data_IF_762894347836
#
_entry.id   IF_762894347836
#
_cell.length_a   1.000
_cell.length_b   1.000
_cell.length_c   1.000
_cell.angle_alpha   90.00
_cell.angle_beta   90.00
_cell.angle_gamma   90.00
#
_symmetry.space_group_name_H-M   'P 1'
#
loop_
_entity.id
_entity.type
_entity.pdbx_description
1 polymer ?
#
# COMPACT_ATOMS: atom_id res chain seq x y z
N UNK A 1 -9.92 -19.99 -6.47
CA UNK A 1 -10.57 -19.14 -5.36
C UNK A 1 -9.95 -18.69 -4.33
N UNK A 2 -9.64 -17.22 -3.91
CA UNK A 2 -9.03 -17.19 -2.51
C UNK A 2 -9.74 -17.17 -1.54
N UNK A 3 -9.57 -17.73 -0.40
CA UNK A 3 -10.25 -17.82 0.79
C UNK A 3 -10.50 -16.90 1.87
N UNK A 4 -11.50 -17.34 2.55
CA UNK A 4 -11.57 -15.94 3.36
C UNK A 4 -11.00 -15.74 4.36
N UNK A 5 -9.64 -16.91 4.80
CA UNK A 5 -8.77 -16.66 5.68
C UNK A 5 -7.71 -16.17 4.94
N UNK A 6 -7.17 -16.00 3.58
CA UNK A 6 -6.33 -15.26 3.21
C UNK A 6 -6.86 -13.87 2.70
N UNK A 7 -8.17 -13.24 2.94
CA UNK A 7 -8.61 -12.25 2.52
C UNK A 7 -8.33 -11.33 4.14
N UNK A 8 -8.33 -11.96 4.94
CA UNK A 8 -8.25 -11.94 6.35
C UNK A 8 -6.94 -11.59 6.33
N UNK A 9 -5.77 -12.41 6.07
CA UNK A 9 -4.13 -12.61 5.97
C UNK A 9 -3.96 -11.26 5.43
N UNK A 10 -4.67 -10.72 3.93
CA UNK A 10 -4.27 -9.79 3.03
C UNK A 10 -4.47 -8.53 3.70
N UNK A 11 -5.44 -8.44 4.51
CA UNK A 11 -5.82 -6.80 5.48
C UNK A 11 -4.56 -6.47 6.31
N UNK A 12 -3.97 -7.76 7.06
CA UNK A 12 -2.76 -7.27 7.89
C UNK A 12 -1.50 -6.96 7.17
N UNK A 13 -1.51 -8.23 6.47
CA UNK A 13 0.07 -8.64 5.74
C UNK A 13 -0.19 -9.12 4.41
N UNK A 14 -0.53 -7.35 3.67
CA UNK A 14 -0.76 -7.93 1.96
C UNK A 14 0.42 -8.45 1.45
N UNK A 15 1.62 -7.98 1.95
CA UNK A 15 3.05 -8.71 0.89
C UNK A 15 2.97 -10.33 0.98
N UNK A 16 2.07 -10.70 2.16
CA UNK A 16 2.15 -12.29 2.17
C UNK A 16 1.62 -13.17 1.55
N UNK A 17 0.42 -12.23 0.87
CA UNK A 17 -0.52 -12.97 0.07
C UNK A 17 -0.37 -12.74 -1.72
N UNK A 18 -0.14 -11.39 -2.21
CA UNK A 18 -0.07 -10.53 -2.95
C UNK A 18 1.52 -10.18 -2.97
N UNK A 19 2.17 -10.21 -4.36
CA UNK A 19 3.76 -9.80 -4.96
C UNK A 19 3.29 -8.70 -5.03
N UNK A 20 2.54 -8.22 -6.03
CA UNK A 20 2.45 -6.39 -6.08
C UNK A 20 0.57 -5.92 -5.85
N UNK A 21 1.22 -4.74 -5.43
CA UNK A 21 -0.13 -3.86 -4.94
C UNK A 21 -1.48 -4.06 -6.38
N UNK A 22 -1.48 -4.13 -7.51
CA UNK A 22 -1.61 -4.47 -8.75
C UNK A 22 -2.56 -5.79 -8.74
N UNK A 23 -2.24 -6.79 -7.73
CA UNK A 23 -2.58 -7.83 -8.12
C UNK A 23 -4.05 -7.60 -6.61
N UNK A 24 -4.20 -7.32 -6.28
CA UNK A 24 -5.22 -6.32 -5.08
C UNK A 24 -5.99 -5.57 -6.13
N UNK A 25 -5.76 -5.15 -6.60
CA UNK A 25 -6.53 -4.07 -7.83
C UNK A 25 -7.43 -4.92 -8.60
N UNK A 26 -6.82 -6.08 -9.17
CA UNK A 26 -7.12 -6.78 -10.29
C UNK A 26 -7.67 -7.99 -9.95
N UNK A 27 -7.74 -8.38 -8.37
CA UNK A 27 -8.82 -9.21 -8.02
C UNK A 27 -10.10 -9.31 -7.94
N UNK A 28 -10.11 -9.78 -8.19
CA UNK A 28 -12.25 -10.87 -8.39
C UNK A 28 -12.72 -11.07 -7.16
N UNK A 29 -11.58 -11.64 -6.74
CA UNK A 29 -12.28 -11.78 -4.77
C UNK A 29 -12.37 -11.09 -3.80
N UNK A 30 -11.92 -9.57 -4.21
CA UNK A 30 -11.99 -8.70 -3.19
C UNK A 30 -13.27 -7.79 -3.35
N UNK A 31 -13.95 -6.88 -2.26
CA UNK A 31 -14.57 -5.84 -2.33
C UNK A 31 -13.86 -5.02 -2.38
N UNK A 32 -14.26 -3.46 -3.23
CA UNK A 32 -13.68 -2.05 -3.55
C UNK A 32 -13.26 -1.46 -2.03
N UNK A 33 -13.64 -1.96 -0.63
CA UNK A 33 -13.86 -1.59 0.79
C UNK A 33 -12.46 -2.36 0.85
N UNK A 34 -12.39 -3.92 0.93
CA UNK A 34 -11.38 -4.54 1.10
C UNK A 34 -10.17 -4.21 0.15
N UNK A 35 -9.97 -3.74 -0.93
CA UNK A 35 -9.01 -3.55 -1.54
C UNK A 35 -8.12 -2.39 -1.39
N UNK A 36 -9.27 -1.28 -0.99
CA UNK A 36 -8.73 -0.15 -0.01
C UNK A 36 -8.11 0.03 0.89
N UNK A 37 -8.57 -0.80 1.77
CA UNK A 37 -8.31 -1.39 3.22
C UNK A 37 -6.70 -1.68 3.06
N UNK A 38 -6.59 -2.81 2.12
CA UNK A 38 -5.23 -3.77 1.82
C UNK A 38 -4.23 -2.82 1.23
N UNK A 39 -4.24 -1.92 0.20
CA UNK A 39 -3.77 -1.11 -0.28
C UNK A 39 -3.16 -0.44 1.03
N UNK A 40 -4.09 0.62 1.65
CA UNK A 40 -3.57 1.36 2.64
C UNK A 40 -2.44 0.47 3.69
N UNK A 41 -2.92 -0.23 4.30
CA UNK A 41 -2.18 -1.20 4.89
C UNK A 41 -0.53 -1.45 4.09
N UNK A 42 -0.73 -1.74 2.86
CA UNK A 42 0.65 -1.77 2.52
C UNK A 42 1.12 -0.78 1.98
N UNK A 43 0.95 0.30 1.98
CA UNK A 43 1.18 1.51 1.73
C UNK A 43 2.00 2.07 3.06
N UNK A 44 1.66 1.71 4.17
CA UNK A 44 2.20 2.16 5.69
C UNK A 44 3.53 0.70 5.78
N UNK A 45 2.84 -0.37 5.16
CA UNK A 45 4.23 -1.01 5.53
C UNK A 45 5.54 -1.06 4.14
N UNK A 46 5.21 -0.60 2.75
CA UNK A 46 6.08 -0.44 2.29
C UNK A 46 7.30 1.32 2.33
N UNK A 47 6.37 1.91 3.33
CA UNK A 47 6.86 3.27 4.03
C UNK A 47 8.38 2.72 4.99
N UNK A 48 7.49 1.46 6.08
CA UNK A 48 8.29 1.12 7.31
C UNK A 48 8.90 0.36 6.37
N UNK A 49 9.31 -0.39 5.77
CA UNK A 49 10.58 -1.05 4.68
C UNK A 49 11.35 0.05 4.18
N UNK A 50 11.14 0.80 3.63
CA UNK A 50 11.71 2.19 2.38
C UNK A 50 12.28 2.72 3.69
N UNK A 51 11.78 2.79 5.05
CA UNK A 51 12.29 3.21 6.32
C UNK A 51 13.61 2.58 6.72
N UNK A 52 13.47 1.61 7.01
CA UNK A 52 14.23 0.52 7.23
C UNK A 52 15.83 0.15 5.58
N UNK A 53 15.02 0.59 4.80
CA UNK A 53 16.41 0.54 3.60
C UNK A 53 16.80 1.68 3.53
N UNK A 54 16.12 2.71 4.02
CA UNK A 54 16.80 3.96 3.72
C UNK A 54 18.26 4.16 4.40
N UNK A 55 18.87 3.54 5.32
CA UNK A 55 20.11 3.42 5.36
C UNK A 55 21.42 2.98 4.80
N UNK A 56 20.50 2.18 3.55
CA UNK A 56 21.80 2.02 2.64
C UNK A 56 20.86 2.44 1.59
N UNK A 57 21.80 3.64 0.79
CA UNK A 57 21.55 3.59 -0.53
C UNK A 57 20.10 4.11 -1.53
N UNK A 58 19.77 5.22 -1.57
CA UNK A 58 19.08 5.57 -2.79
C UNK A 58 19.90 6.08 -3.66
N UNK A 59 19.21 4.55 -4.81
CA UNK A 59 19.06 5.27 -5.82
C UNK A 59 18.13 4.63 -6.78
N UNK A 60 16.84 5.08 -7.79
CA UNK A 60 16.48 4.74 -8.90
C UNK A 60 14.92 3.20 -8.32
N UNK A 61 15.41 2.01 -7.15
CA UNK A 61 14.66 1.35 -7.80
C UNK A 61 13.20 1.67 -7.24
N UNK A 62 12.58 0.85 -8.35
CA UNK A 62 10.68 0.69 -7.99
C UNK A 62 10.39 1.05 -6.64
N UNK A 63 10.24 2.00 -6.26
CA UNK A 63 9.72 2.04 -4.66
C UNK A 63 8.40 1.44 -4.54
N UNK A 64 8.19 0.34 -3.77
CA UNK A 64 6.96 -0.35 -3.87
C UNK A 64 5.67 0.39 -3.28
N UNK A 65 6.33 1.66 -2.47
CA UNK A 65 5.10 2.90 -2.15
C UNK A 65 4.35 3.80 -3.62
N UNK A 66 5.35 3.52 -4.57
CA UNK A 66 4.70 4.33 -5.83
C UNK A 66 4.02 3.44 -6.38
N UNK A 67 4.13 1.79 -6.57
CA UNK A 67 3.28 1.19 -7.13
C UNK A 67 2.42 0.49 -6.31
N UNK A 68 2.08 1.43 -4.52
CA UNK A 68 1.23 1.08 -4.17
C UNK A 68 0.23 2.97 -4.30
N UNK A 69 0.67 3.24 -4.84
CA UNK A 69 -0.02 5.00 -5.25
C UNK A 69 -0.59 4.74 -6.39
N UNK A 70 -0.19 3.76 -7.28
CA UNK A 70 -0.71 4.21 -8.90
C UNK A 70 -1.61 3.12 -8.76
N UNK A 71 -1.81 1.63 -7.64
CA UNK A 71 -2.48 0.96 -7.19
C UNK A 71 -4.23 1.63 -6.78
N UNK A 72 -3.97 2.26 -5.49
CA UNK A 72 -4.79 3.45 -5.22
C UNK A 72 -6.07 4.05 -5.93
N UNK A 73 -4.91 4.57 -7.40
CA UNK A 73 -5.61 5.77 -8.13
C UNK A 73 -6.35 5.20 -9.46
N UNK A 74 -6.25 3.45 -10.22
CA UNK A 74 -6.76 3.07 -10.41
C UNK A 74 -7.75 2.28 -10.27
N UNK A 75 -8.32 1.76 -8.38
CA UNK A 75 -9.21 1.60 -8.06
C UNK A 75 -10.41 3.02 -7.77
N UNK A 76 -10.01 4.82 -7.64
CA UNK A 76 -10.38 5.57 -7.91
C UNK A 76 -10.69 5.70 -6.10
N UNK A 77 -9.74 4.93 -5.49
CA UNK A 77 -9.99 5.52 -4.27
C UNK A 77 -9.25 6.52 -3.34
N UNK A 78 -9.77 6.91 -2.67
CA UNK A 78 -9.32 8.22 -2.19
C UNK A 78 -8.01 7.83 -1.23
N UNK A 79 -6.84 8.64 -1.84
CA UNK A 79 -5.72 8.49 -1.51
C UNK A 79 -5.68 8.19 0.24
N UNK A 80 -4.75 7.70 0.58
CA UNK A 80 -4.44 7.81 2.16
C UNK A 80 -4.37 9.34 2.31
N UNK A 81 -5.03 10.17 3.36
CA UNK A 81 -5.35 11.39 3.19
C UNK A 81 -3.43 12.00 4.11
N UNK A 82 -3.00 12.15 3.44
CA UNK A 82 -1.86 12.69 3.81
C UNK A 82 -2.07 13.79 4.34
N UNK A 83 -2.99 13.43 6.21
CA UNK A 83 -2.92 14.22 7.10
C UNK A 83 -1.73 15.13 7.16
N UNK A 84 -1.76 16.33 6.43
CA UNK A 84 -0.25 17.02 6.40
C UNK A 84 0.43 17.47 7.55
N UNK A 85 1.64 16.27 8.05
CA UNK A 85 2.40 16.64 9.00
C UNK A 85 2.43 18.29 9.17
N UNK A 86 2.12 18.61 10.21
CA UNK A 86 2.11 20.43 10.25
C UNK A 86 3.44 20.69 10.67
N UNK A 87 4.52 20.21 9.92
CA UNK A 87 5.50 20.23 10.67
C UNK A 87 6.22 21.74 9.61
N UNK A 88 5.97 22.66 10.45
CA UNK A 88 6.80 24.30 10.47
C UNK A 88 6.27 25.18 9.25
N UNK A 89 5.11 26.02 9.58
CA UNK A 89 5.08 27.11 9.14
C UNK A 89 5.18 28.45 9.88
N UNK A 90 6.46 28.59 10.16
CA UNK A 90 7.49 29.59 11.24
C UNK A 90 6.90 30.98 11.19
N UNK A 91 6.29 31.85 12.26
CA UNK A 91 7.00 32.80 11.89
C UNK A 91 8.24 33.45 11.74
#
# INVERSE_FOLDING_TARGET
MMTSEDKKKALTNPSSIFRHPADVVDSRDLDATEKTRILKQWELDARLLQVASEEGMNDGEHSMFADVKKAQQRLDAPPLQEDGAPTKAGP
#
